data_IF_074706779115
#
_entry.id   IF_074706779115
#
_cell.length_a   1.000
_cell.length_b   1.000
_cell.length_c   1.000
_cell.angle_alpha   90.00
_cell.angle_beta   90.00
_cell.angle_gamma   90.00
#
_symmetry.space_group_name_H-M   'P 1'
#
loop_
_entity.id
_entity.type
_entity.pdbx_description
1 polymer ?
#
# COMPACT_ATOMS: atom_id res chain seq x y z
N UNK A 1 12.23 6.48 9.20
CA UNK A 1 11.02 7.36 8.35
C UNK A 1 11.50 8.20 7.01
N UNK A 2 10.84 8.12 6.58
CA UNK A 2 11.09 8.73 5.36
C UNK A 2 10.73 10.16 5.56
N UNK A 3 11.45 11.14 4.57
CA UNK A 3 11.48 12.27 4.54
C UNK A 3 10.09 12.55 4.15
N UNK A 4 9.87 14.11 4.11
CA UNK A 4 8.88 14.75 3.71
C UNK A 4 9.21 14.95 2.15
N UNK A 5 10.23 14.36 1.40
CA UNK A 5 10.27 14.92 0.20
C UNK A 5 10.04 13.16 -0.31
N UNK A 6 10.66 12.53 0.10
CA UNK A 6 10.04 11.03 -0.31
C UNK A 6 8.36 10.65 -0.59
N UNK A 7 7.95 11.28 0.38
CA UNK A 7 6.08 11.22 0.73
C UNK A 7 5.47 12.04 -0.84
N UNK A 8 6.45 13.29 -0.44
CA UNK A 8 5.77 13.76 -1.48
C UNK A 8 6.21 13.51 -3.07
N UNK A 9 7.06 13.00 -3.30
CA UNK A 9 7.62 12.24 -4.29
C UNK A 9 6.13 11.40 -4.82
N UNK A 10 6.46 10.57 -3.72
CA UNK A 10 5.12 9.09 -3.94
C UNK A 10 3.90 9.56 -4.27
N UNK A 11 3.54 10.93 -3.51
CA UNK A 11 1.80 11.33 -4.24
C UNK A 11 1.92 12.05 -5.68
N UNK A 12 3.14 12.58 -5.76
CA UNK A 12 3.34 13.04 -7.33
C UNK A 12 2.90 11.94 -8.24
N UNK A 13 4.36 10.81 -7.96
CA UNK A 13 4.05 9.81 -8.75
C UNK A 13 2.51 8.93 -8.69
N UNK A 14 1.73 8.93 -7.84
CA UNK A 14 0.54 8.19 -7.59
C UNK A 14 -0.40 8.88 -8.86
N UNK A 15 -0.38 10.43 -8.12
CA UNK A 15 -1.12 11.34 -9.05
C UNK A 15 -1.15 11.01 -10.84
N UNK A 16 0.25 10.97 -10.96
CA UNK A 16 0.81 11.03 -12.38
C UNK A 16 -0.13 9.78 -12.89
N UNK A 17 0.39 8.46 -12.58
CA UNK A 17 0.10 7.47 -12.80
C UNK A 17 -1.38 6.66 -12.61
N UNK A 18 -2.60 7.62 -11.60
CA UNK A 18 -3.54 7.04 -12.01
C UNK A 18 -4.81 8.34 -12.22
N UNK A 19 -5.97 7.79 -12.26
CA UNK A 19 -7.09 8.87 -12.39
C UNK A 19 -7.69 9.35 -11.40
N UNK A 20 -8.43 10.36 -11.38
CA UNK A 20 -9.11 10.94 -10.27
C UNK A 20 -9.67 9.75 -9.28
N UNK A 21 -10.52 9.61 -10.27
CA UNK A 21 -11.62 8.60 -9.84
C UNK A 21 -11.16 7.14 -9.47
N UNK A 22 -9.68 6.53 -9.15
CA UNK A 22 -8.95 5.75 -9.05
C UNK A 22 -8.50 6.25 -7.34
N UNK A 23 -8.35 4.95 -6.72
CA UNK A 23 -8.19 4.72 -5.34
C UNK A 23 -6.91 4.17 -5.46
N UNK A 24 -6.44 4.76 -4.05
CA UNK A 24 -4.50 4.05 -3.97
C UNK A 24 -4.23 3.47 -3.02
N UNK A 25 -3.29 3.12 -2.88
CA UNK A 25 -3.25 2.28 -1.28
C UNK A 25 -1.97 2.19 -0.94
N UNK A 26 -0.90 2.92 0.21
CA UNK A 26 0.14 3.10 0.72
C UNK A 26 0.07 2.30 2.12
N UNK A 27 0.86 0.95 1.57
CA UNK A 27 0.89 0.48 3.18
C UNK A 27 2.19 0.63 3.99
N UNK A 28 2.27 1.05 5.16
CA UNK A 28 3.28 1.88 5.58
C UNK A 28 2.88 3.13 6.78
N UNK A 29 3.92 3.92 6.84
CA UNK A 29 3.65 5.51 7.58
C UNK A 29 3.41 6.19 7.06
N UNK A 30 3.00 6.68 5.91
CA UNK A 30 3.05 7.71 4.87
C UNK A 30 1.99 8.12 4.45
N UNK A 31 1.04 8.38 5.50
CA UNK A 31 -0.49 9.00 4.79
C UNK A 31 -0.83 10.03 4.47
N UNK A 32 0.34 11.38 4.40
CA UNK A 32 0.56 12.50 3.81
C UNK A 32 0.55 12.13 2.31
N UNK A 33 1.20 11.02 1.73
CA UNK A 33 1.05 10.59 0.28
C UNK A 33 -0.51 10.83 -0.77
N UNK A 34 -1.43 10.56 0.36
CA UNK A 34 -3.08 10.53 -0.60
C UNK A 34 -3.35 11.57 -0.35
N UNK A 35 -2.50 13.02 0.42
CA UNK A 35 -3.04 14.12 0.45
C UNK A 35 -2.23 14.86 -0.63
N UNK A 36 -0.90 14.09 -0.92
CA UNK A 36 -0.28 15.02 -1.83
C UNK A 36 -0.43 14.43 -3.36
N UNK A 37 -1.23 13.38 -3.66
CA UNK A 37 -1.86 12.87 -4.73
C UNK A 37 -3.14 13.14 -4.84
N UNK A 38 -3.89 13.52 -4.12
CA UNK A 38 -5.25 13.64 -4.29
C UNK A 38 -6.15 12.25 -4.53
N UNK A 39 -5.40 11.32 -3.91
CA UNK A 39 -6.54 10.39 -4.00
C UNK A 39 -7.17 9.49 -2.79
N UNK A 40 -7.69 9.30 -2.59
CA UNK A 40 -8.21 7.83 -1.53
C UNK A 40 -7.94 6.91 -1.15
N UNK A 41 -7.84 6.57 -0.16
CA UNK A 41 -7.55 5.04 0.36
C UNK A 41 -8.19 4.09 0.17
N UNK A 42 -7.79 3.12 -0.61
CA UNK A 42 -8.63 2.10 -0.92
C UNK A 42 -9.06 1.07 0.62
N UNK A 43 -7.91 1.44 1.56
CA UNK A 43 -8.38 0.30 2.69
C UNK A 43 -8.67 1.56 3.77
N UNK A 44 -9.79 1.13 5.12
CA UNK A 44 -9.75 1.94 6.37
C UNK A 44 -8.04 1.89 7.07
N UNK A 45 -7.55 1.01 6.39
CA UNK A 45 -6.10 0.90 7.21
C UNK A 45 -5.16 1.86 6.77
N UNK A 46 -5.37 3.13 6.87
CA UNK A 46 -4.33 4.11 5.90
C UNK A 46 -2.78 4.05 6.32
N UNK A 47 -2.46 3.35 7.90
CA UNK A 47 -0.85 3.11 7.72
C UNK A 47 -1.15 1.11 8.34
N UNK A 48 0.08 1.14 8.30
CA UNK A 48 0.32 -0.48 8.27
C UNK A 48 0.03 -1.07 9.41
N UNK A 49 0.44 -0.28 10.90
CA UNK A 49 0.60 -0.97 12.00
C UNK A 49 -0.80 -1.69 12.38
N UNK A 50 -1.81 -1.21 12.29
CA UNK A 50 -2.61 -2.17 13.21
C UNK A 50 -3.08 -3.33 12.67
N UNK A 51 -2.46 -3.51 10.88
CA UNK A 51 -2.52 -4.86 10.19
C UNK A 51 -1.12 -5.47 10.83
N UNK A 52 -0.37 -5.15 11.07
CA UNK A 52 1.23 -5.40 11.18
C UNK A 52 1.31 -6.13 12.91
N UNK A 53 0.67 -5.53 14.07
CA UNK A 53 0.55 -5.62 15.15
C UNK A 53 -0.93 -6.85 15.31
N UNK A 54 -1.53 -7.24 14.41
CA UNK A 54 -2.73 -8.01 14.71
C UNK A 54 -3.99 -7.16 15.65
N UNK A 55 -4.05 -6.24 15.51
CA UNK A 55 -5.04 -5.43 16.27
C UNK A 55 -6.27 -6.03 16.13
N UNK A 56 -6.92 -6.65 16.70
CA UNK A 56 -8.69 -6.82 16.40
C UNK A 56 -8.59 -8.18 15.84
N UNK A 57 -7.39 -9.05 15.37
CA UNK A 57 -7.35 -9.88 14.40
C UNK A 57 -8.29 -11.45 15.20
N UNK A 58 -9.00 -11.72 14.22
CA UNK A 58 -9.70 -12.81 14.32
C UNK A 58 -11.11 -12.21 14.42
N UNK A 59 -11.06 -10.35 14.31
CA UNK A 59 -12.58 -9.93 13.98
C UNK A 59 -12.77 -9.59 12.63
N UNK A 60 -14.16 -9.57 12.42
CA UNK A 60 -14.74 -9.55 11.07
C UNK A 60 -14.02 -7.59 10.40
N UNK A 61 -13.60 -7.60 9.57
CA UNK A 61 -13.16 -6.37 9.26
C UNK A 61 -11.65 -5.94 10.07
N UNK A 62 -11.08 -6.60 10.36
CA UNK A 62 -9.76 -6.56 11.08
C UNK A 62 -8.34 -7.49 10.63
N UNK A 63 -7.45 -7.07 10.93
CA UNK A 63 -6.27 -8.10 10.47
C UNK A 63 -5.78 -7.93 8.93
N UNK A 64 -5.21 -8.83 8.44
CA UNK A 64 -4.74 -9.91 7.20
C UNK A 64 -6.08 -9.71 6.50
N UNK A 65 -6.89 -10.28 7.18
CA UNK A 65 -7.86 -10.80 6.38
C UNK A 65 -9.29 -9.70 6.07
N UNK A 66 -8.82 -8.43 7.01
CA UNK A 66 -9.75 -7.48 6.46
C UNK A 66 -9.38 -6.14 5.40
N UNK A 67 -8.07 -6.11 5.96
CA UNK A 67 -7.36 -5.41 4.56
C UNK A 67 -7.58 -6.17 3.41
N UNK A 68 -7.11 -7.41 3.11
CA UNK A 68 -7.15 -8.13 2.10
C UNK A 68 -8.63 -8.13 1.22
N UNK A 69 -9.93 -7.97 1.99
CA UNK A 69 -11.28 -7.94 1.62
C UNK A 69 -11.60 -6.01 1.52
N UNK A 70 -10.53 -4.89 1.74
CA UNK A 70 -10.68 -3.65 1.19
C UNK A 70 -10.36 -3.81 0.11
N UNK A 71 -9.25 -4.36 -0.10
CA UNK A 71 -7.88 -3.95 -1.34
C UNK A 71 -8.55 -5.13 -2.72
N UNK A 72 -9.52 -5.84 -2.61
CA UNK A 72 -10.34 -7.08 -3.30
C UNK A 72 -11.69 -6.63 -3.68
N UNK A 73 -11.74 -5.36 -2.52
CA UNK A 73 -13.49 -4.65 -3.00
C UNK A 73 -12.94 -3.33 -3.76
N UNK A 74 -11.64 -2.70 -3.18
CA UNK A 74 -11.77 -1.68 -4.08
C UNK A 74 -10.53 -1.37 -5.33
N UNK A 75 -9.80 -2.56 -5.54
CA UNK A 75 -8.75 -2.45 -6.69
C UNK A 75 -8.70 -1.15 -7.09
N UNK A 76 -7.10 -0.96 -5.92
CA UNK A 76 -6.54 0.38 -6.20
C UNK A 76 -5.72 0.45 -7.03
N UNK A 77 -5.74 1.83 -7.80
CA UNK A 77 -5.23 1.44 -9.45
C UNK A 77 -3.38 1.02 -9.08
N UNK A 78 -2.98 1.73 -7.56
CA UNK A 78 -1.07 1.52 -7.28
C UNK A 78 -1.06 1.24 -5.51
N UNK A 79 -0.11 0.34 -5.58
CA UNK A 79 0.22 -0.28 -4.51
C UNK A 79 1.45 0.09 -3.59
N UNK A 80 1.34 0.88 -3.01
CA UNK A 80 2.99 1.05 -2.41
C UNK A 80 2.96 1.02 -0.86
N UNK A 81 4.16 -0.06 -1.25
CA UNK A 81 4.54 -0.76 0.05
C UNK A 81 5.99 -0.40 0.55
N UNK A 82 5.61 0.36 1.94
CA UNK A 82 7.08 1.39 2.21
C UNK A 82 8.16 0.34 2.75
N UNK A 83 9.35 0.48 2.29
CA UNK A 83 10.74 -0.05 2.97
C UNK A 83 11.05 0.63 4.24
N UNK A 84 12.10 -0.20 5.25
CA UNK A 84 12.82 0.72 5.93
C UNK A 84 11.89 1.67 7.54
N UNK A 85 10.43 1.22 7.31
CA UNK A 85 9.18 2.56 7.90
C UNK A 85 9.51 1.92 9.70
N UNK A 86 9.96 0.29 9.87
CA UNK A 86 10.19 0.51 11.55
C UNK A 86 11.61 0.59 11.48
N UNK A 87 11.71 1.35 12.84
CA UNK A 87 12.87 1.19 13.60
C UNK A 87 13.17 0.51 14.85
N UNK A 88 14.23 0.28 15.46
CA UNK A 88 15.40 -0.02 14.53
C UNK A 88 15.41 -1.55 14.07
N UNK A 89 15.09 -2.86 14.21
CA UNK A 89 15.27 -3.84 14.14
C UNK A 89 13.78 -4.95 13.72
N UNK A 90 12.96 -4.02 13.44
CA UNK A 90 11.27 -5.01 12.82
C UNK A 90 11.57 -4.57 11.31
N UNK A 91 10.90 -5.99 10.82
CA UNK A 91 10.83 -5.97 9.76
C UNK A 91 9.98 -4.74 9.26
N UNK A 92 10.14 -4.29 8.15
CA UNK A 92 10.02 -3.16 7.58
C UNK A 92 8.08 -3.77 6.65
N UNK A 93 7.35 -2.52 6.19
CA UNK A 93 6.60 -2.55 6.03
C UNK A 93 6.05 -4.13 4.70
N UNK A 94 7.08 -3.63 3.80
CA UNK A 94 7.07 -4.50 2.35
C UNK A 94 7.09 -5.93 2.95
N UNK A 95 8.45 -5.94 3.79
CA UNK A 95 9.11 -7.30 3.96
C UNK A 95 7.29 -8.13 4.92
N UNK A 96 6.99 -7.44 5.59
CA UNK A 96 6.03 -7.93 6.32
C UNK A 96 4.49 -8.16 4.97
N UNK A 97 4.17 -7.57 3.84
CA UNK A 97 3.26 -7.25 2.95
C UNK A 97 3.66 -8.58 2.22
N UNK A 98 4.65 -8.50 1.70
CA UNK A 98 5.37 -10.04 0.90
C UNK A 98 5.77 -10.82 1.90
N UNK A 99 5.78 -11.05 2.51
CA UNK A 99 5.59 -12.26 3.51
C UNK A 99 4.51 -13.18 3.90
N UNK A 100 3.28 -12.37 4.10
CA UNK A 100 2.14 -12.52 3.91
C UNK A 100 1.39 -13.26 2.42
N UNK A 101 1.44 -14.85 2.38
CA UNK A 101 0.95 -15.19 1.94
C UNK A 101 -0.14 -14.55 0.43
N UNK A 102 -1.42 -14.64 1.51
CA UNK A 102 -2.54 -14.16 1.08
C UNK A 102 -2.41 -12.54 0.31
N UNK A 103 -1.56 -11.92 1.19
CA UNK A 103 -1.45 -10.20 0.41
C UNK A 103 -0.17 -10.55 -0.85
N UNK A 104 0.77 -11.18 -0.81
CA UNK A 104 1.77 -11.29 -1.57
C UNK A 104 1.19 -11.86 -2.72
N UNK A 105 0.18 -13.04 -2.77
CA UNK A 105 -0.40 -13.42 -3.41
C UNK A 105 -1.31 -12.85 -4.69
N UNK A 106 -2.39 -11.66 -3.96
CA UNK A 106 -3.11 -10.88 -4.55
C UNK A 106 -2.18 -9.92 -5.38
N UNK A 107 -1.42 -9.52 -4.66
CA UNK A 107 -0.47 -8.12 -5.70
C UNK A 107 0.09 -9.16 -6.53
N UNK A 108 0.85 -10.30 -6.50
CA UNK A 108 1.25 -10.36 -7.65
C UNK A 108 0.41 -11.28 -8.98
N UNK A 109 -1.02 -11.20 -8.69
CA UNK A 109 -1.62 -11.89 -9.24
C UNK A 109 -2.27 -10.44 -9.97
N UNK A 110 -2.23 -9.43 -9.82
CA UNK A 110 -3.06 -8.55 -10.21
C UNK A 110 -2.28 -6.90 -10.61
N UNK A 111 -0.95 -7.07 -9.94
CA UNK A 111 -0.48 -5.88 -10.22
C UNK A 111 1.47 -6.23 -10.80
N UNK A 112 2.12 -5.21 -11.46
CA UNK A 112 3.23 -5.28 -11.91
C UNK A 112 4.36 -4.79 -10.80
N UNK A 113 5.42 -4.49 -10.21
CA UNK A 113 6.07 -3.83 -9.96
C UNK A 113 6.97 -3.12 -10.93
N UNK A 114 6.69 -2.14 -10.47
CA UNK A 114 7.46 -0.36 -11.25
C UNK A 114 8.22 -0.05 -10.51
N UNK A 115 9.13 0.74 -11.72
CA UNK A 115 9.97 2.08 -10.87
C UNK A 115 9.76 3.24 -10.07
N UNK A 116 9.43 3.24 -9.02
CA UNK A 116 9.05 4.32 -8.06
C UNK A 116 9.78 5.15 -7.41
N UNK A 117 9.24 5.74 -6.72
CA UNK A 117 10.63 6.40 -5.85
C UNK A 117 10.81 5.73 -4.65
N UNK A 118 12.21 6.32 -4.24
CA UNK A 118 13.32 5.62 -3.53
C UNK A 118 12.30 5.70 -2.09
N UNK A 119 12.57 4.25 -1.66
CA UNK A 119 11.88 4.30 0.06
C UNK A 119 10.64 3.26 -0.17
N UNK A 120 10.07 3.11 -1.57
CA UNK A 120 8.72 2.26 -1.31
C UNK A 120 9.33 1.15 -2.62
N UNK A 121 8.32 0.40 -2.64
CA UNK A 121 8.37 -0.83 -3.51
C UNK A 121 6.93 -0.59 -4.23
N UNK A 122 6.63 -0.03 -5.52
CA UNK A 122 4.95 0.46 -6.01
C UNK A 122 4.99 -0.76 -7.48
N UNK A 123 3.34 -0.76 -7.00
CA UNK A 123 3.27 -1.82 -8.22
C UNK A 123 1.69 -1.02 -8.37
N UNK A 124 1.13 -1.20 -9.89
CA UNK A 124 1.05 -1.21 -10.55
C UNK A 124 -0.13 -2.07 -11.11
N UNK A 125 -1.47 -1.49 -11.56
CA UNK A 125 -2.71 -2.57 -11.66
C UNK A 125 -2.36 -3.01 -12.98
N UNK A 126 -2.29 -4.32 -13.30
CA UNK A 126 -2.05 -4.40 -14.73
C UNK A 126 -3.79 -4.46 -15.23
N UNK A 127 -2.99 -4.19 -16.69
CA UNK A 127 -4.01 -3.81 -17.79
C UNK A 127 -5.17 -5.57 -18.14
N UNK A 128 -5.67 -4.95 -18.17
CA UNK A 128 -6.76 -5.77 -18.40
C UNK A 128 -7.05 -6.65 -19.55
N UNK A 129 -6.65 -7.87 -19.69
CA UNK A 129 -6.69 -8.55 -20.97
C UNK A 129 -7.92 -8.17 -22.29
N UNK A 130 -7.23 -7.77 -23.26
CA UNK A 130 -8.41 -7.36 -24.49
C UNK A 130 -8.75 -8.71 -24.61
#
# INVERSE_FOLDING_TARGET
MPCAQAVDELGRFMEANSRPVDTVYVFGFSSGAYVKAGRTSASRFFWSRPVIVGFNDGRPGYGVTGLLDDLRRSTPAIVALQQRDWYPDVDDSAHFFMSTPSLAGWLRDGYQLARGPEGFDVWIKRALPQ
#
